data_IF_673704621634
#
_entry.id   IF_673704621634
#
_cell.length_a   1.000
_cell.length_b   1.000
_cell.length_c   1.000
_cell.angle_alpha   90.00
_cell.angle_beta   90.00
_cell.angle_gamma   90.00
#
_symmetry.space_group_name_H-M   'P 1'
#
loop_
_entity.id
_entity.type
_entity.pdbx_description
1 polymer ?
#
# COMPACT_ATOMS: atom_id res chain seq x y z
N UNK A 1 31.25 -34.94 -4.12
CA UNK A 1 31.56 -33.31 -4.49
C UNK A 1 30.07 -33.02 -4.35
N UNK A 2 30.39 -31.96 -3.37
CA UNK A 2 29.20 -30.94 -2.80
C UNK A 2 29.17 -29.52 -3.55
N UNK A 3 28.19 -29.11 -3.61
CA UNK A 3 28.15 -28.14 -4.92
C UNK A 3 27.23 -27.43 -5.00
N UNK A 4 26.20 -26.86 -5.33
CA UNK A 4 25.83 -25.53 -4.14
C UNK A 4 24.66 -24.62 -4.78
N UNK A 5 23.57 -25.20 -3.77
CA UNK A 5 22.46 -24.46 -3.86
C UNK A 5 22.45 -23.16 -2.97
N UNK A 6 22.97 -22.16 -3.90
CA UNK A 6 22.62 -20.89 -3.30
C UNK A 6 20.99 -19.89 -3.53
N UNK A 7 20.14 -20.37 -2.74
CA UNK A 7 19.44 -19.52 -2.32
C UNK A 7 19.40 -18.28 -1.50
N UNK A 8 20.22 -17.49 -2.17
CA UNK A 8 20.46 -15.78 -1.39
C UNK A 8 19.70 -15.01 -1.03
N UNK A 9 18.41 -15.64 0.08
CA UNK A 9 17.62 -14.06 0.94
C UNK A 9 18.41 -13.32 1.42
N UNK A 10 18.27 -11.93 0.23
CA UNK A 10 18.50 -10.83 0.64
C UNK A 10 17.64 -10.09 1.75
N UNK A 11 18.29 -10.72 3.12
CA UNK A 11 17.65 -9.87 4.40
C UNK A 11 18.61 -8.75 4.75
N UNK A 12 18.33 -7.44 4.96
CA UNK A 12 19.27 -6.14 5.39
C UNK A 12 17.79 -5.48 6.23
N UNK A 13 17.67 -5.47 7.54
CA UNK A 13 16.83 -4.70 8.58
C UNK A 13 15.97 -5.54 9.07
N UNK A 14 15.31 -4.89 10.21
CA UNK A 14 13.99 -6.18 10.94
C UNK A 14 12.89 -6.77 10.14
N UNK A 15 12.58 -6.26 9.18
CA UNK A 15 11.93 -6.19 7.51
C UNK A 15 13.08 -7.22 6.68
N UNK A 16 12.46 -8.54 6.44
CA UNK A 16 13.46 -9.69 5.56
C UNK A 16 12.58 -9.89 4.15
N UNK A 17 12.52 -9.47 3.35
CA UNK A 17 11.16 -9.26 2.17
C UNK A 17 11.87 -10.27 0.83
N UNK A 18 10.98 -10.91 0.26
CA UNK A 18 11.95 -12.14 -0.51
C UNK A 18 10.53 -12.56 -1.84
N UNK A 19 11.00 -12.10 -3.30
CA UNK A 19 10.03 -12.42 -4.11
C UNK A 19 9.07 -11.30 -4.35
N UNK A 20 7.67 -11.67 -4.12
CA UNK A 20 6.43 -11.24 -4.38
C UNK A 20 6.23 -9.68 -3.55
N UNK A 21 7.24 -9.74 -2.14
CA UNK A 21 7.24 -8.56 -0.83
C UNK A 21 8.22 -7.18 -2.11
N UNK A 22 8.70 -7.54 -3.08
CA UNK A 22 9.54 -6.26 -3.58
C UNK A 22 8.57 -5.55 -4.70
N UNK A 23 7.72 -6.05 -4.97
CA UNK A 23 6.16 -5.52 -5.80
C UNK A 23 5.39 -4.49 -5.18
N UNK A 24 5.24 -5.28 -3.56
CA UNK A 24 4.45 -4.53 -2.98
C UNK A 24 4.83 -2.98 -2.48
N UNK A 25 6.37 -3.63 -1.93
CA UNK A 25 7.16 -1.90 -1.95
C UNK A 25 7.28 -1.00 -3.01
N UNK A 26 7.76 -1.41 -4.67
CA UNK A 26 7.63 -1.00 -5.80
C UNK A 26 6.56 -0.06 -5.75
N UNK A 27 4.94 -0.67 -5.98
CA UNK A 27 3.90 0.03 -5.47
C UNK A 27 3.71 1.09 -4.50
N UNK A 28 4.11 0.98 -3.14
CA UNK A 28 4.21 1.66 -2.15
C UNK A 28 5.22 2.99 -2.21
N UNK A 29 6.28 2.27 -2.87
CA UNK A 29 7.37 3.56 -3.07
C UNK A 29 6.59 4.49 -4.36
N UNK A 30 5.99 3.71 -5.58
CA UNK A 30 5.42 4.69 -6.29
C UNK A 30 4.43 5.98 -5.66
N UNK A 31 3.83 5.67 -5.41
CA UNK A 31 2.92 6.61 -4.65
C UNK A 31 3.40 7.66 -3.85
N UNK A 32 4.50 7.11 -2.75
CA UNK A 32 5.16 7.78 -1.87
C UNK A 32 5.76 8.90 -2.84
N UNK A 33 6.31 8.80 -4.07
CA UNK A 33 6.97 9.13 -4.86
C UNK A 33 5.65 10.21 -5.91
N UNK A 34 4.29 9.77 -5.95
CA UNK A 34 3.19 10.84 -6.31
C UNK A 34 3.53 11.90 -4.91
N UNK A 35 3.64 11.29 -4.04
CA UNK A 35 2.86 12.40 -3.51
C UNK A 35 3.95 13.24 -2.98
N UNK A 36 5.30 13.31 -2.94
CA UNK A 36 6.52 14.24 -2.71
C UNK A 36 6.49 15.01 -4.52
N UNK A 37 5.63 14.71 -5.34
CA UNK A 37 5.52 15.42 -6.69
C UNK A 37 5.07 16.87 -6.23
N UNK A 38 5.40 17.90 -7.05
CA UNK A 38 4.80 19.38 -6.98
C UNK A 38 3.22 19.23 -7.38
N UNK A 39 2.91 18.09 -8.57
CA UNK A 39 1.52 17.91 -8.82
C UNK A 39 0.87 16.86 -8.67
N UNK A 40 0.76 15.90 -7.29
CA UNK A 40 0.44 15.41 -6.80
C UNK A 40 -1.00 14.51 -7.92
N UNK A 41 -0.86 13.07 -8.49
CA UNK A 41 -2.18 12.99 -8.79
C UNK A 41 -3.09 11.72 -7.93
N UNK A 42 -2.55 11.25 -6.75
CA UNK A 42 -3.28 10.57 -5.69
C UNK A 42 -3.22 11.81 -4.35
N UNK A 43 -1.84 11.60 -4.50
CA UNK A 43 -1.09 12.50 -3.33
C UNK A 43 -1.52 11.29 -1.72
N UNK A 44 -1.20 10.62 -1.58
CA UNK A 44 -0.80 9.18 -0.81
C UNK A 44 0.23 9.65 0.55
N UNK A 45 -0.40 10.61 1.46
CA UNK A 45 0.69 10.82 2.34
C UNK A 45 0.41 10.10 3.39
N UNK A 46 -0.51 8.74 3.66
CA UNK A 46 -0.42 7.74 4.39
C UNK A 46 1.47 6.47 3.55
N UNK A 47 1.32 6.77 2.18
CA UNK A 47 2.08 5.88 1.67
C UNK A 47 3.71 6.52 1.92
N UNK A 48 3.90 7.81 2.12
CA UNK A 48 4.68 8.58 1.97
C UNK A 48 5.24 8.57 3.87
N UNK A 49 4.46 8.10 4.81
CA UNK A 49 4.49 8.26 5.66
C UNK A 49 5.05 6.98 6.05
N UNK A 50 4.51 5.94 5.63
CA UNK A 50 5.16 4.30 5.78
C UNK A 50 6.63 4.00 5.04
N UNK A 51 6.69 4.72 4.01
CA UNK A 51 8.05 5.09 2.86
C UNK A 51 9.02 5.53 4.26
N UNK A 52 8.60 6.44 5.07
CA UNK A 52 9.36 7.28 5.56
C UNK A 52 10.00 5.97 6.97
N UNK A 53 9.12 5.58 7.52
CA UNK A 53 8.94 4.45 9.18
C UNK A 53 9.87 2.91 8.30
N UNK A 54 9.91 2.91 6.99
CA UNK A 54 10.59 1.95 6.14
C UNK A 54 12.13 1.99 6.11
N UNK A 55 12.52 3.19 5.65
CA UNK A 55 13.62 3.77 5.37
C UNK A 55 14.39 3.80 7.07
N UNK A 56 13.40 4.61 7.90
CA UNK A 56 13.99 5.08 9.27
C UNK A 56 14.51 2.96 9.64
N UNK A 57 13.95 1.95 9.12
CA UNK A 57 14.07 0.75 9.79
C UNK A 57 15.28 0.37 9.33
N UNK A 58 15.92 1.04 8.05
CA UNK A 58 17.34 0.93 7.28
C UNK A 58 17.13 0.27 5.96
N UNK A 59 15.94 0.06 5.34
CA UNK A 59 15.59 -0.57 4.30
C UNK A 59 15.91 0.47 3.00
N UNK A 60 16.44 0.05 2.45
CA UNK A 60 17.25 1.38 1.23
C UNK A 60 16.49 0.64 -0.26
N UNK A 61 15.51 1.96 -0.48
CA UNK A 61 14.41 1.65 -1.58
C UNK A 61 15.02 1.97 -3.04
N UNK A 62 16.55 2.50 -3.19
CA UNK A 62 16.98 2.46 -3.94
C UNK A 62 16.96 1.40 -5.04
N UNK A 63 17.04 0.09 -4.56
CA UNK A 63 16.99 -0.92 -5.34
C UNK A 63 15.73 -1.50 -5.59
N UNK A 64 14.62 -0.47 -5.32
CA UNK A 64 13.19 -1.05 -6.27
C UNK A 64 13.50 0.29 -7.02
N UNK A 65 14.12 1.16 -7.07
CA UNK A 65 13.94 2.10 -8.66
C UNK A 65 14.99 2.54 -8.95
N UNK A 66 15.32 2.20 -10.96
CA UNK A 66 16.60 2.86 -11.47
C UNK A 66 15.67 4.37 -11.79
N UNK A 67 16.17 5.09 -11.56
CA UNK A 67 15.92 6.50 -11.13
C UNK A 67 15.88 6.95 -12.33
N UNK A 68 15.01 7.25 -13.25
CA UNK A 68 14.72 7.71 -14.63
C UNK A 68 13.44 7.83 -14.54
N UNK A 69 13.33 8.46 -16.10
CA UNK A 69 11.81 9.07 -16.79
C UNK A 69 10.89 7.34 -17.01
N UNK A 70 11.17 6.21 -17.18
CA UNK A 70 10.37 4.90 -16.68
C UNK A 70 9.62 4.78 -15.34
N UNK A 71 10.58 5.57 -14.22
CA UNK A 71 10.29 5.29 -12.61
C UNK A 71 9.01 6.82 -12.91
N UNK A 72 9.24 7.75 -13.37
CA UNK A 72 7.81 8.61 -13.03
C UNK A 72 6.66 7.85 -13.96
N UNK A 73 6.83 7.68 -14.75
CA UNK A 73 5.76 7.18 -15.84
C UNK A 73 5.09 5.82 -14.85
N UNK A 74 5.74 5.08 -14.27
CA UNK A 74 5.25 4.02 -13.42
C UNK A 74 4.52 4.13 -12.21
N UNK A 75 5.20 5.20 -11.55
CA UNK A 75 4.68 6.32 -10.85
C UNK A 75 3.60 6.76 -11.05
N UNK A 76 3.28 7.60 -11.94
CA UNK A 76 1.74 8.10 -12.72
C UNK A 76 0.81 7.25 -12.55
N UNK A 77 1.20 5.73 -13.50
CA UNK A 77 0.48 5.11 -13.76
C UNK A 77 -0.20 4.50 -12.29
N UNK A 78 0.51 3.68 -11.14
CA UNK A 78 0.38 3.58 -9.86
C UNK A 78 -0.59 4.28 -9.52
N UNK A 79 -0.39 5.81 -9.29
CA UNK A 79 -0.94 6.77 -8.61
C UNK A 79 -2.48 7.09 -9.56
N UNK A 80 -2.39 6.67 -10.78
CA UNK A 80 -3.63 7.11 -11.71
C UNK A 80 -4.60 5.74 -11.43
N UNK A 81 -4.07 4.81 -11.60
CA UNK A 81 -4.92 3.31 -11.08
C UNK A 81 -5.20 3.60 -9.52
N UNK A 82 -4.92 3.60 -8.67
CA UNK A 82 -5.15 3.75 -7.53
C UNK A 82 -6.15 5.17 -7.21
N UNK A 83 -6.24 5.94 -7.78
CA UNK A 83 -7.24 7.48 -7.26
C UNK A 83 -8.69 7.09 -8.70
N UNK A 84 -8.24 6.22 -9.28
CA UNK A 84 -9.41 5.73 -10.07
C UNK A 84 -10.08 4.77 -9.31
N UNK A 85 -9.90 3.67 -8.94
CA UNK A 85 -10.59 3.11 -7.96
C UNK A 85 -10.95 3.64 -6.40
N UNK A 86 -10.36 4.80 -5.90
CA UNK A 86 -10.58 5.25 -5.04
C UNK A 86 -12.00 6.18 -5.56
N UNK A 87 -12.38 6.73 -6.83
CA UNK A 87 -13.33 7.43 -7.30
C UNK A 87 -14.54 6.20 -7.42
N UNK A 88 -13.94 5.17 -7.43
CA UNK A 88 -15.09 3.87 -7.61
C UNK A 88 -15.87 3.49 -6.72
N UNK A 89 -14.88 3.24 -5.62
CA UNK A 89 -15.79 2.85 -4.30
C UNK A 89 -16.41 4.29 -3.77
N UNK A 90 -15.54 5.79 -3.71
CA UNK A 90 -16.43 6.84 -3.14
C UNK A 90 -17.51 6.79 -3.99
N UNK A 91 -17.71 6.59 -5.22
CA UNK A 91 -19.05 6.50 -6.01
C UNK A 91 -19.99 5.91 -5.16
N UNK A 92 -20.11 4.74 -5.45
CA UNK A 92 -20.10 3.20 -4.82
C UNK A 92 -21.18 3.87 -3.68
N UNK A 93 -20.33 3.95 -2.36
CA UNK A 93 -20.57 4.42 -1.33
C UNK A 93 -21.08 5.74 -1.01
N UNK A 94 -21.50 6.81 -2.19
CA UNK A 94 -22.22 8.08 -2.14
C UNK A 94 -23.54 7.40 -2.37
N UNK A 95 -23.91 6.28 -3.69
CA UNK A 95 -25.36 6.37 -3.93
C UNK A 95 -25.75 5.22 -2.94
N UNK A 96 -24.88 4.22 -2.19
CA UNK A 96 -25.34 3.68 -1.25
C UNK A 96 -25.25 3.81 -0.10
N UNK A 97 -26.07 4.77 0.77
CA UNK A 97 -25.25 5.44 2.14
C UNK A 97 -25.77 4.23 3.27
N UNK A 98 -26.39 3.15 3.07
CA UNK A 98 -26.79 2.14 3.94
C UNK A 98 -25.51 1.07 4.56
N UNK A 99 -25.44 0.06 5.00
CA UNK A 99 -25.04 -0.98 5.37
C UNK A 99 -24.24 -1.26 3.99
N UNK A 100 -22.62 -1.39 3.90
CA UNK A 100 -21.97 -1.75 3.22
C UNK A 100 -20.64 -2.53 3.71
N UNK A 101 -20.23 -3.37 2.78
CA UNK A 101 -18.95 -4.15 3.32
C UNK A 101 -18.21 -4.14 2.04
N UNK A 102 -16.94 -3.35 1.89
CA UNK A 102 -15.98 -3.47 0.98
C UNK A 102 -14.72 -4.69 1.03
N UNK A 103 -14.56 -5.28 0.46
CA UNK A 103 -13.09 -6.37 0.44
C UNK A 103 -12.49 -5.72 -0.62
N UNK A 104 -11.45 -5.70 -0.01
CA UNK A 104 -10.04 -4.99 -0.79
C UNK A 104 -9.13 -6.28 -0.92
N UNK A 105 -9.01 -7.06 -2.37
CA UNK A 105 -8.38 -8.25 -2.34
C UNK A 105 -7.06 -8.06 -2.96
N UNK A 106 -6.28 -8.45 -2.67
CA UNK A 106 -4.75 -8.41 -2.81
C UNK A 106 -3.81 -7.25 -1.90
N UNK A 107 -4.83 -6.41 -0.86
CA UNK A 107 -4.52 -5.18 -0.56
C UNK A 107 -3.04 -4.77 -0.31
N UNK A 108 -2.08 -5.95 -0.40
CA UNK A 108 -1.04 -5.30 -0.48
C UNK A 108 -0.17 -4.15 0.45
N UNK A 109 0.52 -3.31 0.10
CA UNK A 109 0.66 -1.77 1.13
C UNK A 109 -0.57 -0.44 0.85
N UNK A 110 -1.32 -0.93 -0.07
CA UNK A 110 -1.71 0.30 -0.50
C UNK A 110 -3.08 0.51 0.66
N UNK A 111 -3.11 1.78 1.02
CA UNK A 111 -3.44 2.83 1.96
C UNK A 111 -4.88 3.14 1.90
N UNK A 112 -5.48 2.52 0.87
CA UNK A 112 -6.99 3.05 0.39
C UNK A 112 -8.20 3.15 1.97
N UNK A 113 -8.05 2.16 2.82
CA UNK A 113 -8.94 2.44 3.90
C UNK A 113 -8.78 3.02 4.85
N UNK A 114 -7.63 3.94 4.84
CA UNK A 114 -7.34 5.22 5.38
C UNK A 114 -7.40 6.27 4.64
N UNK A 115 -7.18 6.65 3.05
CA UNK A 115 -7.86 7.65 2.36
C UNK A 115 -8.94 7.98 2.29
N UNK A 116 -9.76 6.63 1.62
CA UNK A 116 -11.33 6.68 1.36
C UNK A 116 -12.36 6.96 2.64
N UNK A 117 -13.09 8.01 2.29
CA UNK A 117 -14.27 8.15 3.30
C UNK A 117 -15.03 7.27 3.49
N UNK A 118 -15.14 6.06 4.11
CA UNK A 118 -15.87 5.10 3.88
C UNK A 118 -16.96 4.80 5.05
N UNK A 119 -16.46 5.20 6.40
CA UNK A 119 -16.93 4.72 7.70
C UNK A 119 -18.62 5.47 7.56
N UNK A 120 -18.80 4.68 8.06
CA UNK A 120 -20.68 4.82 8.46
C UNK A 120 -21.38 3.57 9.09
N UNK A 121 -22.48 3.97 9.45
CA UNK A 121 -23.48 2.80 10.31
C UNK A 121 -23.13 1.50 9.34
N UNK A 122 -23.05 0.59 9.92
CA UNK A 122 -23.08 -1.01 9.37
C UNK A 122 -21.81 -0.88 8.45
N UNK A 123 -21.14 -0.07 8.39
CA UNK A 123 -20.33 -0.02 7.10
C UNK A 123 -18.48 -0.56 7.75
N UNK A 124 -18.37 -1.79 6.63
CA UNK A 124 -17.29 -2.69 6.89
C UNK A 124 -15.86 -2.44 5.83
N UNK A 125 -14.82 -2.53 6.34
CA UNK A 125 -13.76 -2.61 5.32
C UNK A 125 -12.81 -3.92 5.60
N UNK A 126 -12.73 -4.69 4.97
CA UNK A 126 -11.71 -5.48 4.96
C UNK A 126 -10.66 -6.09 3.97
N UNK A 127 -9.36 -5.33 4.31
CA UNK A 127 -8.37 -5.46 3.68
C UNK A 127 -7.98 -7.23 3.83
N UNK A 128 -8.02 -8.31 2.84
CA UNK A 128 -7.47 -9.44 2.53
C UNK A 128 -6.36 -9.89 1.31
N UNK A 129 -5.30 -10.36 1.95
CA UNK A 129 -3.96 -10.26 1.22
C UNK A 129 -3.30 -11.53 2.23
N UNK A 130 -2.25 -12.37 1.81
CA UNK A 130 -1.85 -13.65 2.28
C UNK A 130 -1.09 -13.12 4.03
N UNK A 131 -0.94 -14.20 5.14
CA UNK A 131 -0.77 -13.24 6.55
C UNK A 131 0.28 -12.81 6.09
N UNK A 132 1.41 -13.33 5.77
CA UNK A 132 2.84 -12.75 5.53
C UNK A 132 2.66 -10.75 5.03
N UNK A 133 1.53 -10.83 4.38
CA UNK A 133 1.24 -9.18 3.95
C UNK A 133 0.22 -8.56 4.91
N UNK A 134 -0.25 -9.35 5.41
CA UNK A 134 -1.11 -8.68 6.47
C UNK A 134 -0.41 -8.41 7.51
N UNK A 135 0.21 -9.10 8.16
CA UNK A 135 1.39 -9.04 9.33
C UNK A 135 2.58 -8.11 9.10
N UNK A 136 2.86 -7.98 7.84
CA UNK A 136 3.69 -6.68 7.70
C UNK A 136 3.43 -4.91 7.13
N UNK A 137 1.97 -5.34 7.06
CA UNK A 137 0.63 -4.04 6.90
C UNK A 137 0.53 -3.55 9.15
N UNK A 138 0.65 -4.43 9.58
CA UNK A 138 0.26 -3.92 10.86
C UNK A 138 1.53 -3.36 11.62
N UNK A 139 2.72 -3.75 10.91
CA UNK A 139 3.80 -3.37 11.72
C UNK A 139 3.94 -1.83 10.99
N UNK A 140 3.30 -1.08 10.28
CA UNK A 140 3.79 -0.18 9.36
C UNK A 140 2.28 1.03 8.90
N UNK A 141 1.39 0.19 9.12
CA UNK A 141 0.02 0.87 8.96
C UNK A 141 -0.60 0.83 10.21
N UNK A 142 -1.57 2.11 10.60
CA UNK A 142 -2.33 1.79 11.70
C UNK A 142 -3.50 1.37 11.16
N UNK A 143 -4.58 0.63 11.95
CA UNK A 143 -5.71 0.43 11.39
C UNK A 143 -6.13 2.01 10.98
N UNK A 144 -7.33 1.78 10.72
CA UNK A 144 -8.55 2.84 10.43
C UNK A 144 -9.44 2.97 11.63
N UNK A 145 -9.58 4.47 12.32
CA UNK A 145 -10.38 4.65 13.36
C UNK A 145 -11.65 4.11 12.87
N UNK A 146 -11.82 3.11 13.35
CA UNK A 146 -13.37 2.41 13.79
C UNK A 146 -14.77 3.80 14.55
N UNK A 147 -15.41 3.45 12.63
CA UNK A 147 -16.62 4.86 13.40
C UNK A 147 -17.52 3.44 13.99
N UNK A 148 -18.47 3.85 14.59
CA UNK A 148 -19.53 2.87 15.05
C UNK A 148 -20.20 1.61 14.00
N UNK A 149 -19.63 1.02 13.65
CA UNK A 149 -20.46 -0.28 12.98
C UNK A 149 -20.50 -1.36 13.96
N UNK A 150 -21.07 -1.17 14.72
CA UNK A 150 -21.00 -2.05 16.01
C UNK A 150 -21.68 -3.60 15.41
N UNK A 151 -20.71 -4.82 15.37
CA UNK A 151 -21.17 -5.85 14.95
C UNK A 151 -21.97 -6.53 15.25
#
# INVERSE_FOLDING_TARGET
MPSSDSSGGLGKGKVTLSGAQETLLLTLFARAKDAESSRPILNDQYALDIVSQIKDQGYDFKRTTAGGPTTVMFASSVSMRARMLDICTERFLRRNLGPATVLHLACGMDSRSLRVKWQGEGRLWIDADRHDVIELRRQVMKDPDTGKGEY
#
